data_IF_842441203566
#
_entry.id   IF_842441203566
#
_cell.length_a   1.000
_cell.length_b   1.000
_cell.length_c   1.000
_cell.angle_alpha   90.00
_cell.angle_beta   90.00
_cell.angle_gamma   90.00
#
_symmetry.space_group_name_H-M   'P 1'
#
loop_
_entity.id
_entity.type
_entity.pdbx_description
1 polymer ?
#
# COMPACT_ATOMS: atom_id res chain seq x y z
N UNK A 1 20.46 38.73 10.69
CA UNK A 1 20.25 37.58 9.11
C UNK A 1 20.01 36.18 9.96
N UNK A 2 18.18 36.49 9.82
CA UNK A 2 17.62 34.86 10.07
C UNK A 2 18.45 34.00 9.69
N UNK A 3 18.19 32.62 10.67
CA UNK A 3 18.11 31.78 10.50
C UNK A 3 17.30 30.83 10.78
N UNK A 4 17.17 30.33 9.09
CA UNK A 4 16.37 29.25 8.98
C UNK A 4 16.83 28.16 9.07
N UNK A 5 16.14 27.48 10.36
CA UNK A 5 16.45 26.24 10.45
C UNK A 5 15.62 25.70 9.88
N UNK A 6 15.68 24.39 8.93
CA UNK A 6 15.26 23.76 8.03
C UNK A 6 13.97 23.27 8.60
N UNK A 7 12.68 23.39 8.44
CA UNK A 7 11.74 22.24 9.18
C UNK A 7 12.04 20.92 9.34
N UNK A 8 12.08 20.41 10.18
CA UNK A 8 12.34 18.92 10.38
C UNK A 8 11.27 18.03 9.69
N UNK A 9 11.84 17.64 8.31
CA UNK A 9 10.52 17.20 7.60
C UNK A 9 10.52 15.64 8.39
N UNK A 10 9.81 15.66 9.43
CA UNK A 10 9.20 14.17 9.87
C UNK A 10 8.95 13.19 8.69
N UNK A 11 9.98 12.18 8.37
CA UNK A 11 9.36 11.13 7.40
C UNK A 11 8.23 10.79 7.79
N UNK A 12 7.34 10.87 7.00
CA UNK A 12 5.98 10.41 7.06
C UNK A 12 6.26 8.60 6.55
N UNK A 13 6.14 7.60 6.98
CA UNK A 13 6.44 6.47 6.75
C UNK A 13 5.27 6.55 5.06
N UNK A 14 6.39 6.57 4.00
CA UNK A 14 5.79 6.62 2.91
C UNK A 14 5.26 5.29 2.31
N UNK A 15 4.05 5.42 2.72
CA UNK A 15 3.23 4.29 1.99
C UNK A 15 4.06 4.20 0.24
N UNK A 16 4.31 2.82 -0.13
CA UNK A 16 4.80 3.08 -1.74
C UNK A 16 3.12 3.17 -2.62
N UNK A 17 3.14 4.42 -3.87
CA UNK A 17 1.99 4.32 -4.48
C UNK A 17 1.43 3.02 -4.77
N UNK A 18 0.45 3.28 -5.38
CA UNK A 18 -0.33 1.78 -5.81
C UNK A 18 -0.22 1.58 -6.93
N UNK A 19 0.41 0.48 -7.34
CA UNK A 19 0.72 0.01 -8.85
C UNK A 19 -0.41 -0.10 -9.79
N UNK A 20 -1.48 -0.08 -8.50
CA UNK A 20 -3.28 -0.52 -9.79
C UNK A 20 -3.22 0.59 -10.24
N UNK A 21 -3.89 2.06 -9.94
CA UNK A 21 -4.11 3.21 -9.95
C UNK A 21 -2.72 4.48 -9.84
N UNK A 22 -1.93 4.62 -9.63
CA UNK A 22 -0.77 5.22 -9.12
C UNK A 22 -0.89 6.27 -8.29
N UNK A 23 -2.04 6.08 -7.43
CA UNK A 23 -2.92 7.02 -6.48
C UNK A 23 -2.06 6.88 -5.21
N UNK A 24 -1.95 7.63 -4.18
CA UNK A 24 -1.18 7.89 -2.98
C UNK A 24 -2.28 7.71 -1.75
N UNK A 25 -3.44 7.02 -1.58
CA UNK A 25 -4.52 7.00 -0.77
C UNK A 25 -4.14 7.11 0.57
N UNK A 26 -2.57 6.99 1.43
CA UNK A 26 -2.68 6.77 2.28
C UNK A 26 -2.56 5.34 3.49
N UNK A 27 -2.82 4.85 2.79
CA UNK A 27 -2.97 3.25 2.71
C UNK A 27 -3.27 2.21 1.47
N UNK A 28 -1.75 1.62 1.77
CA UNK A 28 -1.66 0.95 0.61
C UNK A 28 -1.10 -0.66 1.00
N UNK A 29 -1.86 -1.62 0.89
CA UNK A 29 -1.15 -3.01 1.08
C UNK A 29 0.40 -3.26 -0.06
N UNK A 30 1.12 -3.42 0.85
CA UNK A 30 2.27 -3.38 0.53
C UNK A 30 2.37 -4.96 0.57
N UNK A 31 3.19 -5.62 -0.86
CA UNK A 31 2.99 -7.05 -0.66
C UNK A 31 4.91 -7.29 -0.51
N UNK A 32 5.26 -7.50 0.09
CA UNK A 32 7.01 -8.10 0.02
C UNK A 32 7.88 -8.78 -1.28
N UNK A 33 6.90 -8.64 -2.58
CA UNK A 33 7.22 -8.81 -3.89
C UNK A 33 7.44 -7.47 -4.41
N UNK A 34 7.41 -6.55 -3.70
CA UNK A 34 7.50 -4.83 -3.78
C UNK A 34 6.43 -4.17 -4.81
N UNK A 35 5.21 -4.80 -5.18
CA UNK A 35 3.84 -4.88 -5.41
C UNK A 35 3.57 -3.77 -3.80
N UNK A 36 2.68 -2.87 -4.32
CA UNK A 36 1.83 -1.96 -3.64
C UNK A 36 0.31 -1.67 -4.12
N UNK A 37 -0.54 -1.94 -3.35
CA UNK A 37 -1.83 -2.03 -4.07
C UNK A 37 -2.93 -1.26 -2.90
N UNK A 38 -3.61 -0.68 -3.57
CA UNK A 38 -4.27 0.51 -2.67
C UNK A 38 -5.99 -0.62 -2.20
N UNK A 39 -6.49 0.03 -0.96
CA UNK A 39 -8.27 -1.06 -0.90
C UNK A 39 -8.86 -1.22 -1.91
N UNK A 40 -8.88 0.24 -3.12
CA UNK A 40 -10.33 0.16 -3.63
C UNK A 40 -9.38 -0.70 -4.66
N UNK A 41 -8.48 -0.86 -5.84
CA UNK A 41 -7.83 -1.43 -6.58
C UNK A 41 -8.24 -3.11 -6.14
N UNK A 42 -7.84 -3.19 -4.97
CA UNK A 42 -7.53 -4.33 -4.41
C UNK A 42 -9.25 -4.97 -4.33
N UNK A 43 -9.69 -4.22 -3.90
CA UNK A 43 -11.40 -4.40 -4.27
C UNK A 43 -11.85 -5.13 -5.78
N UNK A 44 -11.31 -3.25 -6.26
CA UNK A 44 -11.89 -3.68 -8.56
C UNK A 44 -11.18 -4.63 -8.69
N UNK A 45 -10.53 -5.37 -8.20
CA UNK A 45 -9.30 -6.82 -8.56
C UNK A 45 -9.69 -7.71 -7.36
N UNK A 46 -10.55 -7.66 -6.92
CA UNK A 46 -11.36 -8.79 -5.99
C UNK A 46 -11.37 -10.54 -6.32
N UNK A 47 -11.73 -10.27 -7.81
CA UNK A 47 -11.91 -11.38 -9.07
C UNK A 47 -10.46 -12.16 -9.27
N UNK A 48 -9.22 -11.44 -9.31
CA UNK A 48 -7.83 -11.48 -8.96
C UNK A 48 -7.03 -11.54 -8.08
N UNK A 49 -7.51 -11.11 -7.12
CA UNK A 49 -6.97 -11.08 -6.14
C UNK A 49 -7.78 -12.11 -4.97
N UNK A 50 -7.52 -13.00 -4.40
CA UNK A 50 -8.88 -14.05 -3.48
C UNK A 50 -8.77 -12.91 -2.35
N UNK A 51 -9.73 -12.35 -1.93
CA UNK A 51 -9.94 -11.07 -0.82
C UNK A 51 -10.93 -12.11 -0.11
N UNK A 52 -10.82 -13.21 0.72
CA UNK A 52 -11.28 -13.71 1.77
C UNK A 52 -11.88 -12.84 2.96
N UNK A 53 -12.47 -11.30 2.58
CA UNK A 53 -12.54 -11.32 3.54
C UNK A 53 -11.21 -10.32 5.19
N UNK A 54 -10.08 -11.44 5.30
CA UNK A 54 -9.03 -10.76 6.14
C UNK A 54 -7.82 -11.09 5.67
N UNK A 55 -7.34 -12.23 4.23
CA UNK A 55 -6.66 -12.21 3.38
C UNK A 55 -6.44 -11.95 2.03
N UNK A 56 -5.88 -11.01 1.58
CA UNK A 56 -5.53 -10.97 -0.11
C UNK A 56 -4.07 -11.49 -0.69
N UNK A 57 -4.68 -12.33 -2.02
CA UNK A 57 -3.75 -12.67 -2.36
C UNK A 57 -3.16 -12.12 -3.50
N UNK A 58 -1.66 -11.77 -3.77
CA UNK A 58 -1.14 -10.93 -4.53
C UNK A 58 -1.12 -11.23 -5.81
N UNK A 59 -1.21 -10.38 -7.16
CA UNK A 59 -1.85 -10.88 -8.22
C UNK A 59 -0.67 -11.02 -8.85
N UNK A 60 0.87 -10.23 -8.78
CA UNK A 60 2.28 -10.42 -8.92
C UNK A 60 2.94 -11.63 -8.39
N UNK A 61 2.73 -12.20 -7.37
CA UNK A 61 3.69 -13.42 -6.86
C UNK A 61 2.81 -14.67 -6.42
N UNK A 62 1.37 -14.01 -6.46
CA UNK A 62 0.74 -15.14 -5.51
C UNK A 62 0.60 -15.79 -4.59
N UNK A 63 1.17 -14.95 -3.39
CA UNK A 63 1.36 -14.93 -1.96
C UNK A 63 0.13 -14.33 -1.87
N UNK A 64 -0.66 -15.35 -0.53
CA UNK A 64 -1.73 -14.79 0.11
C UNK A 64 -0.87 -14.46 1.79
N UNK A 65 -1.35 -13.16 1.41
CA UNK A 65 -1.23 -12.11 2.51
C UNK A 65 -2.05 -11.50 3.71
N UNK A 66 -2.13 -12.18 5.09
CA UNK A 66 -3.25 -11.46 5.64
C UNK A 66 -3.32 -9.97 6.10
N UNK A 67 -3.94 -9.41 5.84
CA UNK A 67 -4.13 -7.81 6.69
C UNK A 67 -3.24 -7.79 7.99
N UNK A 68 -2.55 -6.46 8.15
CA UNK A 68 -1.86 -5.84 9.31
C UNK A 68 -3.21 -6.58 10.19
N UNK A 69 -2.95 -7.17 11.03
CA UNK A 69 -3.72 -7.33 12.32
C UNK A 69 -3.43 -6.13 12.98
N UNK A 70 -4.68 -5.33 13.11
CA UNK A 70 -4.72 -4.12 13.73
C UNK A 70 -4.74 -4.19 15.59
#
# INVERSE_FOLDING_TARGET
MADETPPFYRRRKVFPPCQGCGDDPGFTWTCPCGFALCNACMAAQAERCKANGRSWTCPVCQRTHVGPAR
#
